data_IF_697533747225
#
_entry.id   IF_697533747225
#
_cell.length_a   1.000
_cell.length_b   1.000
_cell.length_c   1.000
_cell.angle_alpha   90.00
_cell.angle_beta   90.00
_cell.angle_gamma   90.00
#
_symmetry.space_group_name_H-M   'P 1'
#
loop_
_entity.id
_entity.type
_entity.pdbx_description
1 polymer ?
#
# COMPACT_ATOMS: atom_id res chain seq x y z
N UNK A 1 -0.90 53.76 -3.53
CA UNK A 1 0.65 53.14 -3.15
C UNK A 1 0.61 52.00 -2.25
N UNK A 2 0.45 50.96 -2.21
CA UNK A 2 0.15 50.22 -0.31
C UNK A 2 -0.33 49.03 -0.91
N UNK A 3 0.48 47.87 0.10
CA UNK A 3 0.62 46.19 -1.05
C UNK A 3 -0.07 45.80 -1.35
N UNK A 4 0.01 45.16 -2.80
CA UNK A 4 -0.65 43.91 -2.88
C UNK A 4 0.52 42.99 -3.74
N UNK A 5 1.30 42.34 -2.52
CA UNK A 5 2.21 40.81 -2.88
C UNK A 5 2.13 40.29 -1.60
N UNK A 6 1.63 39.39 -1.64
CA UNK A 6 1.82 37.92 -0.65
C UNK A 6 -0.06 37.37 -0.43
N UNK A 7 -0.12 36.64 -0.89
CA UNK A 7 -1.12 35.63 -0.87
C UNK A 7 -1.46 34.30 -1.87
N UNK A 8 -0.62 34.36 -2.54
CA UNK A 8 -0.33 33.59 -4.45
C UNK A 8 0.31 31.91 -3.71
N UNK A 9 0.65 31.36 -2.92
CA UNK A 9 1.52 30.22 -2.10
C UNK A 9 0.31 29.52 -1.49
N UNK A 10 -0.31 30.06 -1.02
CA UNK A 10 -1.23 29.25 0.17
C UNK A 10 -2.30 28.07 -0.39
N UNK A 11 -2.84 28.71 -1.31
CA UNK A 11 -4.19 27.55 -1.74
C UNK A 11 -3.65 26.18 -2.18
N UNK A 12 -2.07 26.47 -3.18
CA UNK A 12 -2.21 24.62 -3.41
C UNK A 12 -1.63 24.06 -2.63
N UNK A 13 -0.97 24.10 -1.17
CA UNK A 13 -0.69 23.42 0.09
C UNK A 13 -1.94 23.01 0.43
N UNK A 14 -2.61 23.83 0.81
CA UNK A 14 -4.14 23.09 1.58
C UNK A 14 -4.72 21.89 0.82
N UNK A 15 -5.33 21.98 -0.30
CA UNK A 15 -5.02 20.80 -1.00
C UNK A 15 -4.69 19.75 -1.23
N UNK A 16 -3.27 19.60 -0.47
CA UNK A 16 -2.21 18.45 -0.80
C UNK A 16 -2.33 18.20 0.81
N UNK A 17 -2.47 18.46 1.47
CA UNK A 17 -2.93 18.77 3.11
C UNK A 17 -3.93 17.96 3.07
N UNK A 18 -4.92 17.93 2.44
CA UNK A 18 -6.23 17.31 2.89
C UNK A 18 -6.26 15.38 2.73
N UNK A 19 -5.07 14.95 2.04
CA UNK A 19 -5.20 13.74 1.72
C UNK A 19 -3.77 13.30 2.21
N UNK A 20 -2.83 13.77 3.24
CA UNK A 20 -2.05 13.34 3.72
C UNK A 20 -2.62 12.79 5.11
N UNK A 21 -2.58 11.19 5.53
CA UNK A 21 -3.01 11.22 6.65
C UNK A 21 -1.99 11.05 8.19
N UNK A 22 -2.60 11.87 9.20
CA UNK A 22 -1.37 12.06 10.44
C UNK A 22 -1.45 10.54 10.72
N UNK A 23 -0.11 10.24 10.86
CA UNK A 23 0.17 9.01 11.86
C UNK A 23 1.56 9.18 12.68
N UNK A 24 1.24 8.18 13.64
CA UNK A 24 2.26 8.01 15.16
C UNK A 24 2.84 6.56 14.29
N UNK A 25 4.34 6.95 14.63
CA UNK A 25 5.38 5.73 14.10
C UNK A 25 5.21 4.97 14.99
N UNK A 26 5.24 4.11 15.78
CA UNK A 26 5.70 3.26 16.81
C UNK A 26 6.55 2.04 16.24
N UNK A 27 7.54 1.80 16.77
CA UNK A 27 8.63 0.59 16.52
C UNK A 27 8.62 -0.49 18.26
N UNK A 28 8.27 -1.72 17.66
CA UNK A 28 8.73 -2.48 18.94
C UNK A 28 9.76 -2.91 19.70
N UNK A 29 10.41 -2.64 20.50
CA UNK A 29 11.36 -2.93 20.89
C UNK A 29 11.70 -4.41 21.42
N UNK A 30 13.22 -4.24 21.46
CA UNK A 30 13.32 -6.11 22.03
C UNK A 30 12.75 -6.55 23.60
N UNK A 31 12.39 -5.83 24.44
CA UNK A 31 11.45 -5.55 26.06
C UNK A 31 10.08 -5.74 25.44
N UNK A 32 9.55 -5.84 24.52
CA UNK A 32 8.47 -5.88 23.86
C UNK A 32 7.38 -4.61 24.86
N UNK A 33 8.18 -3.58 24.26
CA UNK A 33 7.28 -1.98 24.66
C UNK A 33 7.50 -1.45 23.47
N UNK A 34 6.44 -1.00 23.02
CA UNK A 34 6.63 -0.17 21.61
C UNK A 34 7.00 1.50 22.12
N UNK A 35 7.65 1.74 21.59
CA UNK A 35 8.71 3.05 21.45
C UNK A 35 8.14 4.25 19.93
N UNK A 36 7.81 5.35 20.72
CA UNK A 36 7.21 5.95 19.69
C UNK A 36 8.39 6.96 18.80
N UNK A 37 7.90 6.72 18.04
CA UNK A 37 9.52 7.07 16.61
C UNK A 37 8.86 8.48 16.05
N UNK A 38 7.91 9.25 16.12
CA UNK A 38 7.51 10.39 15.88
C UNK A 38 5.98 10.59 15.58
N UNK A 39 6.21 11.73 15.22
CA UNK A 39 4.38 12.17 14.49
C UNK A 39 4.39 12.29 12.80
N UNK A 40 3.57 12.46 11.64
CA UNK A 40 3.84 12.35 11.15
C UNK A 40 2.85 12.68 9.57
N UNK A 41 2.91 12.19 8.17
CA UNK A 41 2.05 12.13 7.67
C UNK A 41 2.60 11.03 6.61
N UNK A 42 1.76 10.16 6.46
CA UNK A 42 1.93 9.06 5.04
C UNK A 42 1.22 9.16 4.24
N UNK A 43 2.21 8.74 3.48
CA UNK A 43 2.12 8.18 1.66
C UNK A 43 2.27 7.30 1.21
N UNK A 44 1.81 7.01 0.11
CA UNK A 44 1.83 5.76 -0.07
C UNK A 44 2.54 6.32 -1.77
N UNK A 45 3.76 5.56 -1.99
CA UNK A 45 4.22 6.13 -3.75
C UNK A 45 5.27 5.24 -3.95
N UNK A 46 5.75 5.79 -5.00
CA UNK A 46 6.56 4.53 -5.84
C UNK A 46 8.22 5.05 -5.65
N UNK A 47 8.44 4.33 -4.43
CA UNK A 47 10.28 4.87 -4.12
C UNK A 47 11.32 4.72 -5.24
N UNK A 48 11.79 6.11 -5.37
CA UNK A 48 12.58 6.17 -6.57
C UNK A 48 13.54 5.30 -6.86
N UNK A 49 13.86 3.90 -8.20
CA UNK A 49 14.51 3.17 -8.43
C UNK A 49 13.93 1.63 -7.91
N UNK A 50 12.79 1.81 -7.25
CA UNK A 50 12.01 0.27 -6.82
C UNK A 50 10.68 0.44 -7.80
N UNK A 51 10.48 -0.96 -8.19
CA UNK A 51 9.20 -1.26 -9.10
C UNK A 51 8.35 -1.46 -8.10
N UNK A 52 8.40 -1.51 -7.10
CA UNK A 52 7.27 -1.55 -6.09
C UNK A 52 6.86 -0.58 -5.68
N UNK A 53 5.74 -0.18 -4.75
CA UNK A 53 5.16 0.86 -4.24
C UNK A 53 5.39 0.91 -2.92
N UNK A 54 5.77 2.24 -2.25
CA UNK A 54 6.00 1.93 -0.54
C UNK A 54 5.41 3.14 0.28
N UNK A 55 5.19 2.74 1.55
CA UNK A 55 5.07 3.47 2.67
C UNK A 55 6.23 4.54 3.04
N UNK A 56 5.59 5.91 2.91
CA UNK A 56 6.70 6.84 3.46
C UNK A 56 6.03 7.23 4.46
N UNK A 57 6.54 8.19 5.25
CA UNK A 57 6.16 8.66 6.58
C UNK A 57 6.76 9.95 6.70
N UNK A 58 6.22 11.23 6.55
CA UNK A 58 7.37 12.25 6.34
C UNK A 58 6.62 13.03 7.70
N UNK A 59 7.98 13.69 8.95
CA UNK A 59 7.86 14.52 9.66
C UNK A 59 6.33 15.89 9.18
N UNK A 60 5.93 15.96 10.68
CA UNK A 60 4.82 17.25 10.50
C UNK A 60 6.01 18.66 10.37
N UNK A 61 7.15 18.70 11.28
CA UNK A 61 7.81 19.65 11.71
C UNK A 61 8.80 20.22 10.64
N UNK A 62 9.62 19.50 10.25
CA UNK A 62 10.63 19.54 9.53
C UNK A 62 10.51 18.61 8.06
N UNK A 63 9.52 18.11 7.83
CA UNK A 63 9.53 16.90 6.68
C UNK A 63 10.53 16.18 6.16
N UNK A 64 11.22 15.56 7.50
CA UNK A 64 12.63 14.41 7.33
C UNK A 64 11.28 13.31 7.37
N UNK A 65 12.20 11.97 6.29
CA UNK A 65 11.62 11.02 6.38
C UNK A 65 12.02 9.78 7.74
N UNK A 66 10.28 10.10 8.51
CA UNK A 66 10.42 9.14 9.91
C UNK A 66 10.40 7.49 9.56
N UNK A 67 9.62 7.24 8.65
CA UNK A 67 9.57 5.94 8.60
C UNK A 67 9.49 5.64 6.30
N UNK A 68 10.43 4.95 5.74
CA UNK A 68 10.43 4.28 4.84
C UNK A 68 10.53 3.18 4.55
N UNK A 69 9.19 2.07 4.21
CA UNK A 69 8.97 0.63 4.04
C UNK A 69 8.47 0.52 2.78
N UNK A 70 8.94 -0.27 2.01
CA UNK A 70 8.48 -1.39 0.83
C UNK A 70 7.60 -1.93 1.26
N UNK A 71 6.33 -1.92 0.45
CA UNK A 71 4.88 -2.63 0.36
C UNK A 71 5.65 -3.86 0.03
N UNK A 72 5.85 -5.22 0.69
CA UNK A 72 5.89 -6.36 0.15
C UNK A 72 4.82 -7.66 -0.15
N UNK A 73 4.89 -8.34 -1.30
CA UNK A 73 4.00 -9.22 -1.47
C UNK A 73 3.51 -10.47 -0.67
N UNK A 74 3.83 -10.22 0.35
CA UNK A 74 4.11 -11.00 2.20
C UNK A 74 2.61 -10.82 3.12
N UNK A 75 1.85 -11.14 3.29
CA UNK A 75 0.84 -11.36 4.20
C UNK A 75 1.23 -10.94 5.80
N UNK A 76 2.52 -10.27 5.80
CA UNK A 76 3.00 -9.47 7.21
C UNK A 76 1.98 -8.33 7.59
N UNK A 77 1.11 -7.53 6.82
CA UNK A 77 0.10 -6.44 7.29
C UNK A 77 -0.82 -7.03 8.24
N UNK A 78 -0.96 -5.92 9.35
CA UNK A 78 -2.74 -6.57 10.13
C UNK A 78 -3.08 -5.29 10.50
N UNK A 79 -4.28 -5.24 10.05
CA UNK A 79 -4.99 -3.98 10.67
C UNK A 79 -5.71 -4.20 12.31
N UNK A 80 -5.03 -3.57 12.91
CA UNK A 80 -5.34 -3.96 14.00
C UNK A 80 -6.81 -2.34 14.27
N UNK A 81 -7.83 -2.61 14.96
CA UNK A 81 -9.22 -2.21 15.41
C UNK A 81 -9.17 -1.62 13.70
N UNK A 82 -9.57 0.36 13.62
CA UNK A 82 -10.10 0.50 13.04
C UNK A 82 -8.93 1.61 12.59
N UNK A 83 -7.95 2.15 13.03
CA UNK A 83 -6.92 3.21 12.74
C UNK A 83 -5.43 2.75 13.23
N UNK A 84 -4.97 1.29 13.23
CA UNK A 84 -4.25 0.67 13.40
C UNK A 84 -3.60 -0.75 12.26
N UNK A 85 -2.51 0.29 11.90
CA UNK A 85 -1.67 -1.13 10.99
C UNK A 85 -0.50 -1.09 11.00
N UNK A 86 0.03 -2.52 11.91
CA UNK A 86 0.80 -3.53 12.00
C UNK A 86 1.67 -4.03 11.17
N UNK A 87 2.99 -4.35 11.19
CA UNK A 87 3.36 -5.47 10.36
C UNK A 87 4.98 -5.21 10.70
N UNK A 88 5.32 -6.47 10.20
CA UNK A 88 6.69 -6.90 10.52
C UNK A 88 7.35 -6.67 9.91
N UNK A 89 8.29 -5.21 9.80
CA UNK A 89 9.79 -4.84 9.05
C UNK A 89 11.10 -5.99 9.36
N UNK A 90 11.32 -6.35 7.65
CA UNK A 90 12.04 -7.65 7.72
C UNK A 90 13.61 -6.49 7.35
N UNK A 91 13.91 -5.35 6.90
CA UNK A 91 14.80 -4.77 7.03
C UNK A 91 15.43 -4.03 8.41
N UNK A 92 14.43 -3.68 9.17
CA UNK A 92 14.46 -3.44 10.29
C UNK A 92 14.52 -4.46 11.42
N UNK A 93 13.81 -5.32 11.19
CA UNK A 93 14.07 -7.06 11.65
C UNK A 93 13.26 -6.55 13.29
N UNK A 94 11.85 -5.75 13.21
CA UNK A 94 11.48 -5.58 14.25
C UNK A 94 9.96 -5.30 13.40
N UNK A 95 9.14 -5.41 14.51
CA UNK A 95 7.58 -4.90 14.93
C UNK A 95 7.63 -3.56 14.45
N UNK A 96 6.65 -3.35 13.76
CA UNK A 96 6.19 -1.44 13.51
C UNK A 96 4.79 -1.63 13.81
N UNK A 97 4.03 -0.53 13.62
CA UNK A 97 2.94 -0.45 13.84
C UNK A 97 2.59 1.47 13.33
N UNK A 98 1.86 1.81 12.51
CA UNK A 98 1.83 2.97 12.25
C UNK A 98 -0.03 3.29 13.14
N UNK A 99 -0.37 4.20 13.81
CA UNK A 99 -1.21 5.27 14.41
C UNK A 99 -2.18 5.90 13.79
N UNK A 100 -3.21 5.63 13.20
CA UNK A 100 -3.84 6.99 12.15
C UNK A 100 -4.08 7.31 13.39
N UNK A 101 -4.53 8.59 13.02
CA UNK A 101 -5.44 10.50 13.52
C UNK A 101 -7.10 9.73 13.14
N UNK A 102 -7.22 8.93 11.98
CA UNK A 102 -8.31 9.28 11.52
C UNK A 102 -8.16 7.83 10.66
N UNK A 103 -9.86 6.80 11.21
CA UNK A 103 -10.29 5.90 10.73
C UNK A 103 -10.26 5.46 9.32
N UNK A 104 -11.18 6.72 8.56
CA UNK A 104 -10.99 7.01 7.09
C UNK A 104 -9.79 6.67 6.47
N UNK A 105 -8.58 7.55 7.22
CA UNK A 105 -7.33 7.51 6.66
C UNK A 105 -6.54 6.06 6.63
N UNK A 106 -6.78 5.73 7.92
CA UNK A 106 -6.50 3.92 7.98
C UNK A 106 -7.00 3.20 7.25
N UNK A 107 -7.96 3.55 6.95
CA UNK A 107 -8.99 2.63 5.74
C UNK A 107 -8.46 2.77 4.02
N UNK A 108 -7.88 3.63 4.05
CA UNK A 108 -7.57 3.74 2.57
C UNK A 108 -5.98 3.42 2.54
N UNK A 109 -5.02 3.78 3.19
CA UNK A 109 -4.12 2.51 3.16
C UNK A 109 -3.98 1.52 2.95
N UNK A 110 -4.77 0.78 3.96
CA UNK A 110 -5.19 -0.52 4.22
C UNK A 110 -5.64 -1.25 2.70
N UNK A 111 -6.63 -0.24 2.07
CA UNK A 111 -7.16 -0.83 0.81
C UNK A 111 -5.57 -0.58 0.10
N UNK A 112 -4.99 0.06 0.02
CA UNK A 112 -3.74 0.28 -0.87
C UNK A 112 -2.81 -0.73 -0.75
N UNK A 113 -2.63 -1.07 0.47
CA UNK A 113 -2.06 -2.16 1.03
C UNK A 113 -2.10 -3.24 -0.12
N UNK A 114 -3.26 -3.99 0.53
CA UNK A 114 -4.15 -4.97 0.13
C UNK A 114 -4.14 -4.99 -1.04
N UNK A 115 -4.41 -3.69 -2.03
CA UNK A 115 -4.47 -3.83 -3.84
C UNK A 115 -2.96 -4.33 -4.02
N UNK A 116 -2.30 -3.43 -3.79
CA UNK A 116 -0.60 -3.41 -4.09
C UNK A 116 -0.46 -5.24 -3.32
N UNK A 117 -0.14 -5.66 -2.56
CA UNK A 117 -0.41 -6.59 -2.08
C UNK A 117 -0.59 -7.85 -3.22
N UNK A 118 -2.08 -7.63 -3.83
CA UNK A 118 -2.96 -8.25 -4.86
C UNK A 118 -1.82 -8.17 -6.07
N UNK A 119 -1.41 -7.08 -6.54
CA UNK A 119 -0.61 -6.47 -7.55
C UNK A 119 0.49 -7.18 -7.52
N UNK A 120 1.65 -7.34 -6.65
CA UNK A 120 2.77 -7.86 -6.80
C UNK A 120 2.95 -9.50 -6.37
N UNK A 121 1.60 -10.08 -6.03
CA UNK A 121 1.59 -11.73 -5.76
C UNK A 121 1.29 -11.81 -7.43
N UNK A 122 0.22 -11.18 -8.10
CA UNK A 122 -0.32 -11.22 -9.34
C UNK A 122 0.79 -11.23 -10.51
N UNK A 123 2.03 -10.08 -9.98
CA UNK A 123 3.49 -9.85 -10.84
C UNK A 123 4.46 -11.42 -10.65
N UNK A 124 4.26 -11.61 -9.36
CA UNK A 124 5.48 -13.09 -8.89
C UNK A 124 4.54 -14.38 -9.66
N UNK A 125 3.59 -14.02 -10.21
CA UNK A 125 2.89 -15.48 -10.61
C UNK A 125 2.62 -14.82 -12.13
N UNK A 126 3.05 -14.27 -12.78
CA UNK A 126 3.53 -13.67 -14.61
C UNK A 126 4.42 -14.56 -14.77
N UNK A 127 5.27 -15.59 -13.72
CA UNK A 127 6.44 -16.01 -14.28
C UNK A 127 6.22 -17.69 -14.56
N UNK A 128 4.95 -18.25 -13.98
CA UNK A 128 4.32 -19.23 -14.63
C UNK A 128 3.40 -19.90 -15.68
N UNK A 129 3.46 -20.23 -16.13
CA UNK A 129 2.69 -20.99 -17.18
C UNK A 129 0.97 -20.70 -17.54
N UNK A 130 0.56 -19.82 -17.84
CA UNK A 130 -0.91 -20.25 -18.60
C UNK A 130 -0.83 -21.41 -18.84
N UNK A 131 -1.22 -22.54 -17.65
CA UNK A 131 -1.60 -24.19 -18.36
C UNK A 131 -3.03 -23.46 -19.02
N UNK A 132 -2.84 -24.02 -20.32
CA UNK A 132 -4.17 -23.90 -21.26
C UNK A 132 -5.13 -25.13 -20.91
N UNK A 133 -6.24 -24.60 -20.63
CA UNK A 133 -7.04 -25.46 -19.64
C UNK A 133 -7.05 -26.91 -20.07
N UNK A 134 -7.85 -27.76 -19.18
CA UNK A 134 -7.94 -29.24 -20.24
C UNK A 134 -9.03 -28.95 -20.72
N UNK A 135 -9.13 -29.64 -22.25
CA UNK A 135 -10.51 -29.17 -22.87
C UNK A 135 -11.22 -30.20 -22.42
N UNK A 136 -12.64 -29.56 -21.55
CA UNK A 136 -13.77 -30.55 -21.07
C UNK A 136 -14.17 -31.53 -22.45
N UNK A 137 -13.91 -32.48 -22.64
CA UNK A 137 -14.71 -33.24 -23.50
C UNK A 137 -16.01 -32.94 -23.05
N UNK A 138 -16.83 -32.77 -24.23
CA UNK A 138 -18.60 -33.10 -24.19
C UNK A 138 -18.47 -33.32 -25.18
N UNK A 139 -18.97 -34.92 -25.13
CA UNK A 139 -19.37 -36.16 -25.82
C UNK A 139 -20.71 -35.41 -25.98
N UNK A 140 -21.44 -35.43 -26.94
CA UNK A 140 -22.97 -35.51 -27.57
C UNK A 140 -22.43 -35.75 -29.59
N UNK A 141 -22.06 -37.59 -29.54
CA UNK A 141 -23.22 -38.24 -30.34
C UNK A 141 -23.93 -38.34 -31.40
N UNK A 142 -23.76 -38.59 -32.64
CA UNK A 142 -23.81 -39.51 -33.36
C UNK A 142 -25.45 -38.87 -34.84
N UNK A 143 -24.68 -39.20 -35.96
CA UNK A 143 -25.48 -40.07 -37.27
C UNK A 143 -26.08 -39.11 -37.97
N UNK A 144 -26.38 -39.12 -38.94
CA UNK A 144 -25.99 -40.08 -40.28
C UNK A 144 -25.72 -39.46 -41.72
N UNK A 145 -25.30 -40.19 -42.49
CA UNK A 145 -24.87 -40.12 -44.03
C UNK A 145 -25.54 -39.63 -45.21
N UNK A 146 -24.79 -39.38 -46.14
CA UNK A 146 -24.90 -39.59 -47.15
C UNK A 146 -25.42 -38.19 -48.24
N UNK A 147 -24.71 -37.51 -49.41
CA UNK A 147 -24.06 -38.27 -50.73
C UNK A 147 -23.64 -37.48 -51.36
N UNK A 148 -22.83 -37.86 -52.44
CA UNK A 148 -22.07 -37.13 -54.04
C UNK A 148 -23.47 -36.60 -54.75
N UNK A 149 -23.04 -35.80 -55.23
CA UNK A 149 -23.59 -35.37 -56.26
C UNK A 149 -22.79 -34.26 -57.05
#
# INVERSE_FOLDING_TARGET
MGEQREASASAAAVAHSSNMQRVKVYRLRDGGKWDDQGTGHVAVDYIEGSKEPGLTVLDEEDNETLLVHNITSEDIYRKQEETIISWRDPEAATELALSFQEAAGCSYIWDNICDIQRNLQFSNLGGLEVCPRPASEHLEASRVLHSHG
#
